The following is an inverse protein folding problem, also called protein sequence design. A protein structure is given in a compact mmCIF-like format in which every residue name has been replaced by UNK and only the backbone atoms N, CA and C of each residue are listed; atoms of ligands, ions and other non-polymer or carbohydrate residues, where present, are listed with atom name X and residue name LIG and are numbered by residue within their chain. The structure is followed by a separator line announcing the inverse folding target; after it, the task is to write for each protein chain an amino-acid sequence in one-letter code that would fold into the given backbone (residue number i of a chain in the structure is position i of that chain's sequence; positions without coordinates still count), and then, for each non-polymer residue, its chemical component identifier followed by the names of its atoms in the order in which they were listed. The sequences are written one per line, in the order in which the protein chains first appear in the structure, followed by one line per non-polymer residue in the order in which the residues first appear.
data_IF_861714732291
#
_entry.id   IF_861714732291
#
_cell.length_a   1.000
_cell.length_b   1.000
_cell.length_c   1.000
_cell.angle_alpha   90.00
_cell.angle_beta   90.00
_cell.angle_gamma   90.00
#
_symmetry.space_group_name_H-M   'P 1'
#
loop_
_entity.id
_entity.type
_entity.pdbx_description
1 polymer ?
#
# COMPACT_ATOMS: atom_id res chain seq x y z
N UNK A 1 -6.27 14.70 31.95
CA UNK A 1 -4.99 15.14 32.34
C UNK A 1 -4.28 15.42 31.69
N UNK A 2 -3.74 14.85 30.52
CA UNK A 2 -2.19 14.99 29.54
C UNK A 2 -2.73 15.58 28.60
N UNK A 3 -3.91 15.51 27.83
CA UNK A 3 -4.52 16.19 26.84
C UNK A 3 -4.93 17.57 26.92
N UNK A 4 -5.06 18.45 28.16
CA UNK A 4 -4.90 19.93 28.30
C UNK A 4 -3.45 20.20 28.23
N UNK A 5 -2.42 19.26 28.97
CA UNK A 5 -1.43 20.22 28.66
C UNK A 5 -0.67 20.24 27.46
N UNK A 6 -0.83 19.38 26.59
CA UNK A 6 -0.64 19.57 25.27
C UNK A 6 -1.13 20.64 24.70
N UNK A 7 -2.23 21.10 24.91
CA UNK A 7 -3.48 22.20 24.39
C UNK A 7 -2.63 23.46 24.56
N UNK A 8 -2.40 23.75 26.02
CA UNK A 8 -1.27 24.78 26.52
C UNK A 8 -0.15 25.35 25.86
N UNK A 9 0.45 24.21 25.01
CA UNK A 9 2.27 24.15 24.91
C UNK A 9 2.08 24.94 23.46
N UNK A 10 0.87 24.79 22.52
CA UNK A 10 0.12 25.17 21.31
C UNK A 10 0.31 27.27 21.62
N UNK A 11 -0.34 27.36 22.70
CA UNK A 11 -1.07 28.98 22.83
C UNK A 11 -0.19 29.63 22.89
N UNK A 12 1.21 28.92 23.42
CA UNK A 12 2.11 30.11 23.79
C UNK A 12 3.29 30.28 22.65
N UNK A 13 3.27 30.14 21.72
CA UNK A 13 4.05 30.52 20.42
C UNK A 13 5.51 30.10 20.15
N UNK A 14 5.46 29.11 19.77
CA UNK A 14 6.63 28.93 18.68
C UNK A 14 6.06 28.64 17.33
N UNK A 15 6.35 29.62 16.72
CA UNK A 15 6.31 30.01 15.27
C UNK A 15 5.62 29.33 14.14
N UNK A 16 4.83 29.70 14.00
CA UNK A 16 4.09 29.69 12.43
C UNK A 16 5.34 29.99 11.55
N UNK A 17 6.02 29.11 11.28
CA UNK A 17 6.88 28.35 10.00
C UNK A 17 6.17 27.28 9.43
N UNK A 18 5.93 27.27 8.11
CA UNK A 18 5.78 26.05 7.74
C UNK A 18 4.09 25.28 8.14
N UNK A 19 3.12 25.52 7.28
CA UNK A 19 2.26 25.22 6.82
C UNK A 19 1.14 24.00 7.90
N UNK A 20 0.27 24.70 8.56
CA UNK A 20 -0.50 23.60 9.07
C UNK A 20 -1.33 22.12 8.14
N UNK A 21 -1.08 22.25 7.13
CA UNK A 21 -1.64 21.41 5.63
C UNK A 21 -0.39 20.31 5.62
N UNK A 22 0.50 20.56 6.40
CA UNK A 22 2.15 19.48 6.30
C UNK A 22 1.65 18.98 7.15
N UNK A 23 1.59 19.54 8.48
CA UNK A 23 2.43 18.60 9.95
C UNK A 23 0.77 17.75 9.91
N UNK A 24 -0.26 17.51 10.04
CA UNK A 24 -1.23 16.17 9.30
C UNK A 24 -0.65 15.11 8.89
N UNK A 25 0.25 15.33 7.94
CA UNK A 25 0.75 14.34 6.84
C UNK A 25 1.75 13.57 7.66
N UNK A 26 2.99 14.59 8.29
CA UNK A 26 3.64 14.15 9.43
C UNK A 26 3.43 13.06 10.28
N UNK A 27 2.35 13.90 11.07
CA UNK A 27 1.76 12.64 12.02
C UNK A 27 0.91 11.64 11.43
N UNK A 28 0.45 11.46 10.68
CA UNK A 28 -0.18 10.04 9.85
C UNK A 28 1.00 9.40 9.56
N UNK A 29 2.23 9.70 9.10
CA UNK A 29 3.27 8.69 8.22
C UNK A 29 3.98 8.17 9.50
N UNK A 30 3.80 9.23 10.83
CA UNK A 30 4.52 8.49 12.50
C UNK A 30 3.75 7.49 12.82
N UNK A 31 2.54 7.62 12.71
CA UNK A 31 1.60 6.46 13.46
C UNK A 31 1.51 5.41 12.47
N UNK A 32 1.47 5.56 10.90
CA UNK A 32 1.48 3.74 10.34
C UNK A 32 2.77 3.49 10.30
N UNK A 33 3.89 4.18 10.48
CA UNK A 33 5.55 3.52 10.65
C UNK A 33 5.03 3.01 12.20
N UNK A 34 4.92 3.55 13.19
CA UNK A 34 4.56 2.74 14.20
C UNK A 34 3.88 1.82 14.49
N UNK A 35 2.52 1.91 13.97
CA UNK A 35 1.74 0.22 13.77
C UNK A 35 2.39 -0.38 12.34
N UNK A 36 3.30 -0.82 11.84
CA UNK A 36 4.00 -1.26 11.15
C UNK A 36 4.99 -2.06 11.88
N UNK A 37 5.91 -1.17 12.41
CA UNK A 37 6.66 -1.65 13.37
C UNK A 37 6.47 -2.56 14.88
N UNK A 38 5.27 -2.51 15.17
CA UNK A 38 4.29 -3.18 16.13
C UNK A 38 4.09 -4.44 15.35
N UNK A 39 3.64 -3.91 14.33
CA UNK A 39 2.91 -5.88 13.70
C UNK A 39 3.72 -6.54 13.73
N UNK A 40 5.39 -6.11 13.28
CA UNK A 40 6.71 -6.75 13.16
C UNK A 40 7.35 -7.32 14.02
N UNK A 41 6.87 -6.55 15.33
CA UNK A 41 7.02 -7.17 16.38
C UNK A 41 6.76 -8.25 17.10
N UNK A 42 5.37 -8.27 16.50
CA UNK A 42 4.14 -9.07 17.21
C UNK A 42 4.72 -10.62 16.46
N UNK A 43 4.85 -10.40 15.01
CA UNK A 43 4.90 -11.37 14.26
C UNK A 43 6.07 -12.26 14.50
N UNK A 44 6.76 -11.60 14.62
CA UNK A 44 8.72 -12.24 15.14
C UNK A 44 8.04 -12.87 16.68
N UNK A 45 7.32 -12.30 17.57
CA UNK A 45 6.79 -12.90 18.71
C UNK A 45 6.01 -14.65 18.69
N UNK A 46 4.97 -14.23 17.59
CA UNK A 46 4.53 -15.30 17.29
C UNK A 46 5.17 -16.32 16.52
N UNK A 47 6.55 -16.08 16.53
CA UNK A 47 7.27 -17.28 15.56
C UNK A 47 7.34 -16.83 14.29
N UNK A 48 6.65 -16.04 13.54
CA UNK A 48 6.60 -16.30 12.32
C UNK A 48 8.22 -15.37 11.68
N UNK A 49 8.87 -16.32 11.21
CA UNK A 49 10.21 -15.37 10.97
C UNK A 49 9.97 -13.88 9.55
N UNK A 50 10.01 -12.62 10.26
CA UNK A 50 10.39 -11.86 9.56
C UNK A 50 10.67 -12.30 8.22
N UNK A 51 9.74 -12.41 7.09
CA UNK A 51 10.09 -12.58 5.41
C UNK A 51 11.60 -11.59 5.34
N UNK A 52 12.37 -12.76 4.83
CA UNK A 52 13.69 -12.56 5.02
C UNK A 52 14.16 -10.95 4.22
N UNK A 53 15.20 -10.10 4.72
CA UNK A 53 15.38 -8.97 4.22
C UNK A 53 15.89 -8.74 2.49
N UNK A 54 14.78 -9.45 1.83
CA UNK A 54 15.61 -9.95 0.36
C UNK A 54 13.97 -8.57 -0.36
N UNK A 55 13.82 -8.19 -1.84
CA UNK A 55 13.11 -7.85 -2.54
C UNK A 55 13.11 -8.88 -3.65
N UNK A 56 11.79 -8.76 -3.65
CA UNK A 56 11.54 -9.84 -5.26
C UNK A 56 11.03 -8.68 -6.12
N UNK A 57 11.86 -8.72 -7.50
CA UNK A 57 11.76 -7.84 -8.27
C UNK A 57 11.06 -8.65 -9.46
N UNK A 58 9.69 -7.79 -10.00
CA UNK A 58 9.39 -8.32 -11.29
C UNK A 58 9.62 -7.49 -12.86
N UNK A 59 10.14 -7.90 -14.06
CA UNK A 59 10.42 -7.42 -14.99
C UNK A 59 9.87 -8.11 -16.26
N UNK A 60 8.68 -7.51 -16.82
CA UNK A 60 8.15 -8.47 -17.43
C UNK A 60 7.11 -7.22 -18.63
N UNK A 61 7.78 -7.56 -19.81
CA UNK A 61 7.55 -6.76 -21.26
C UNK A 61 5.57 -7.44 -21.18
N UNK A 62 4.56 -6.94 -20.10
CA UNK A 62 3.18 -6.64 -20.11
C UNK A 62 2.57 -5.44 -19.92
N UNK A 63 1.47 -4.80 -20.39
CA UNK A 63 1.09 -3.63 -20.41
C UNK A 63 0.25 -3.82 -18.64
N UNK A 64 0.88 -3.44 -17.90
CA UNK A 64 0.29 -3.44 -16.48
C UNK A 64 -0.32 -1.91 -15.88
N UNK A 65 -1.55 -1.55 -16.06
CA UNK A 65 -1.65 -0.05 -15.57
C UNK A 65 -3.07 0.32 -15.47
N UNK A 66 -3.26 1.19 -14.92
CA UNK A 66 -5.46 1.23 -14.77
C UNK A 66 -5.12 2.40 -15.73
N UNK A 67 -5.94 2.26 -16.68
CA UNK A 67 -6.36 3.09 -17.84
C UNK A 67 -7.07 4.41 -17.25
N UNK A 68 -6.69 5.82 -17.93
CA UNK A 68 -7.62 7.14 -17.37
C UNK A 68 -9.12 6.37 -18.13
N UNK A 69 -9.47 5.63 -19.23
CA UNK A 69 -10.52 5.27 -19.39
C UNK A 69 -11.54 4.51 -18.51
N UNK A 70 -10.70 3.67 -17.82
CA UNK A 70 -11.49 2.97 -16.76
C UNK A 70 -11.54 3.88 -15.63
N UNK A 71 -10.84 4.43 -14.28
CA UNK A 71 -10.89 5.01 -14.02
C UNK A 71 -10.32 6.32 -13.95
N UNK A 72 -11.32 7.58 -13.77
CA UNK A 72 -10.94 9.10 -14.03
C UNK A 72 -10.42 10.10 -13.63
N UNK A 73 -11.17 9.38 -12.17
CA UNK A 73 -10.59 10.43 -10.71
C UNK A 73 -9.02 9.83 -10.43
N UNK A 74 -8.21 10.79 -10.63
CA UNK A 74 -6.80 10.57 -10.29
C UNK A 74 -6.47 9.94 -8.51
N UNK A 75 -7.16 10.49 -8.15
CA UNK A 75 -7.06 10.59 -6.50
C UNK A 75 -7.42 9.09 -5.72
N UNK A 76 -8.74 8.24 -6.69
CA UNK A 76 -9.75 7.26 -6.55
C UNK A 76 -8.17 6.53 -7.71
N UNK A 77 -7.82 6.38 -8.24
CA UNK A 77 -7.08 5.75 -9.06
C UNK A 77 -5.36 5.49 -8.02
N UNK A 78 -5.34 6.17 -7.53
CA UNK A 78 -4.23 5.58 -6.93
C UNK A 78 -4.50 5.35 -5.55
N UNK A 79 -5.56 5.13 -4.71
CA UNK A 79 -6.39 4.56 -4.19
C UNK A 79 -6.22 3.44 -4.53
N UNK A 80 -6.88 2.68 -5.78
CA UNK A 80 -6.68 1.40 -5.69
C UNK A 80 -5.46 0.94 -6.27
N UNK A 81 -4.63 1.88 -6.73
CA UNK A 81 -2.85 1.27 -7.20
C UNK A 81 -2.35 0.80 -5.56
N UNK A 82 -2.63 1.36 -4.48
CA UNK A 82 -2.18 1.05 -3.18
C UNK A 82 -2.91 0.13 -2.69
N UNK A 83 -4.14 -0.33 -3.18
CA UNK A 83 -4.75 -1.41 -2.48
C UNK A 83 -4.50 -2.45 -3.44
N UNK A 84 -4.13 -2.25 -4.53
CA UNK A 84 -3.79 -3.15 -5.57
C UNK A 84 -1.97 -3.58 -5.35
N UNK A 85 -1.78 -3.08 -5.02
CA UNK A 85 -0.18 -3.36 -4.20
C UNK A 85 0.38 -4.15 -2.88
N UNK A 86 -1.29 -3.83 -2.27
CA UNK A 86 -1.21 -4.58 -0.79
C UNK A 86 -2.12 -6.20 -0.85
N UNK A 87 -2.49 -6.20 -2.14
CA UNK A 87 -2.98 -7.85 -2.05
C UNK A 87 -1.83 -8.89 -1.53
N UNK A 88 -1.97 -9.58 -0.59
CA UNK A 88 -1.05 -10.60 -0.48
C UNK A 88 -1.05 -12.28 -0.84
N UNK A 89 -2.97 -11.91 -0.97
CA UNK A 89 -3.50 -13.96 -0.88
C UNK A 89 -4.37 -13.34 -2.14
N UNK A 90 -4.81 -14.78 -2.75
CA UNK A 90 -5.90 -15.34 -3.81
C UNK A 90 -7.18 -14.75 -3.32
N UNK A 91 -7.53 -14.52 -2.04
CA UNK A 91 -8.80 -14.24 -2.03
C UNK A 91 -8.95 -12.47 -1.90
N UNK A 92 -7.80 -12.19 -1.51
CA UNK A 92 -7.90 -10.65 -1.33
C UNK A 92 -7.34 -10.15 -2.89
N UNK A 93 -6.80 -11.01 -3.84
CA UNK A 93 -7.43 -11.22 -5.63
C UNK A 93 -8.41 -10.69 -6.09
N UNK A 94 -9.26 -12.25 -5.54
CA UNK A 94 -10.54 -12.22 -6.16
C UNK A 94 -11.57 -10.99 -5.18
N UNK A 95 -11.49 -10.43 -4.11
CA UNK A 95 -12.30 -9.21 -3.68
C UNK A 95 -12.08 -8.30 -3.92
N UNK A 96 -10.68 -8.00 -4.66
CA UNK A 96 -10.91 -7.01 -5.05
C UNK A 96 -10.97 -6.74 -6.60
N UNK A 97 -10.83 -7.96 -7.65
CA UNK A 97 -11.64 -8.27 -8.81
C UNK A 97 -13.18 -7.55 -8.53
N UNK A 98 -13.85 -8.38 -8.08
CA UNK A 98 -15.43 -8.21 -7.36
C UNK A 98 -15.65 -7.18 -7.54
N UNK A 99 -14.71 -6.50 -6.35
CA UNK A 99 -15.46 -4.59 -6.36
C UNK A 99 -14.73 -3.86 -7.52
N UNK A 100 -13.72 -4.28 -8.50
CA UNK A 100 -13.75 -3.40 -9.30
C UNK A 100 -14.69 -3.73 -10.26
N UNK A 101 -14.77 -4.97 -10.28
CA UNK A 101 -16.36 -5.43 -11.37
C UNK A 101 -17.33 -4.48 -11.20
N UNK A 102 -18.09 -4.62 -9.73
CA UNK A 102 -19.23 -3.74 -8.87
C UNK A 102 -19.02 -1.84 -9.46
N UNK A 103 -17.70 -1.34 -8.81
CA UNK A 103 -17.61 -0.46 -9.27
C UNK A 103 -16.96 0.48 -10.54
N UNK A 104 -16.49 -0.61 -11.39
CA UNK A 104 -16.57 0.41 -12.81
C UNK A 104 -16.84 -0.50 -13.98
N UNK A 105 -17.09 -1.59 -13.29
CA UNK A 105 -17.68 -2.41 -14.68
C UNK A 105 -16.61 -3.38 -15.33
N UNK A 106 -16.55 -4.08 -16.56
CA UNK A 106 -15.38 -4.81 -17.14
C UNK A 106 -13.93 -4.26 -16.65
N UNK A 107 -13.46 -5.45 -16.28
CA UNK A 107 -11.82 -4.85 -16.10
C UNK A 107 -11.45 -5.34 -17.01
N UNK A 108 -10.63 -3.81 -17.81
CA UNK A 108 -9.58 -3.98 -18.50
C UNK A 108 -8.61 -4.92 -18.40
N UNK A 109 -7.47 -5.75 -19.57
CA UNK A 109 -6.61 -6.80 -19.50
C UNK A 109 -5.52 -5.66 -18.75
N UNK A 110 -5.02 -4.73 -18.99
CA UNK A 110 -4.01 -3.78 -18.54
C UNK A 110 -3.88 -3.94 -16.57
N UNK A 111 -5.52 -3.66 -16.22
CA UNK A 111 -6.04 -3.86 -14.86
C UNK A 111 -5.43 -5.32 -14.66
N UNK A 112 -6.05 -6.18 -15.32
CA UNK A 112 -5.74 -7.78 -15.05
C UNK A 112 -4.54 -7.95 -14.44
N UNK A 113 -3.67 -7.58 -16.03
CA UNK A 113 -2.64 -7.91 -15.61
C UNK A 113 -1.70 -7.47 -14.18
N UNK A 114 -2.32 -6.08 -14.12
CA UNK A 114 -1.45 -5.70 -13.16
C UNK A 114 -1.69 -5.88 -11.75
N UNK A 115 -2.96 -7.02 -11.71
CA UNK A 115 -3.22 -7.66 -10.61
C UNK A 115 -2.57 -8.75 -10.53
N UNK A 116 -2.51 -9.70 -11.05
CA UNK A 116 -1.80 -10.98 -11.54
C UNK A 116 -0.25 -10.43 -11.34
N UNK A 117 0.59 -9.51 -11.58
CA UNK A 117 1.73 -9.58 -11.32
C UNK A 117 2.10 -8.83 -10.30
N UNK A 118 0.87 -8.47 -9.16
CA UNK A 118 1.30 -8.59 -7.67
C UNK A 118 1.04 -9.89 -7.23
N UNK A 119 0.30 -10.70 -7.55
CA UNK A 119 -0.17 -11.82 -6.72
C UNK A 119 0.97 -12.87 -7.46
N UNK A 120 1.80 -12.55 -8.40
CA UNK A 120 2.71 -13.39 -8.93
C UNK A 120 4.15 -12.83 -7.86
N UNK A 121 4.06 -11.70 -7.71
CA UNK A 121 5.75 -10.92 -6.86
C UNK A 121 5.35 -11.97 -5.51
N UNK A 122 4.13 -11.73 -4.94
CA UNK A 122 3.96 -12.13 -3.52
C UNK A 122 4.27 -13.70 -3.49
N UNK A 123 3.72 -14.37 -4.90
CA UNK A 123 3.79 -15.72 -4.31
C UNK A 123 5.49 -16.39 -4.49
N UNK A 124 5.76 -15.14 -5.65
CA UNK A 124 7.68 -15.66 -5.87
C UNK A 124 8.34 -15.21 -4.66
N UNK A 125 8.24 -14.34 -3.68
CA UNK A 125 8.83 -13.80 -2.88
C UNK A 125 8.36 -14.38 -1.24
N UNK A 126 7.30 -15.53 -1.30
CA UNK A 126 7.42 -16.28 -0.24
C UNK A 126 8.20 -18.22 -0.59
N UNK A 127 8.26 -18.32 -2.04
CA UNK A 127 8.80 -19.04 -2.81
C UNK A 127 10.40 -18.55 -2.65
N UNK A 128 10.86 -17.93 -2.17
CA UNK A 128 12.63 -17.34 -2.10
C UNK A 128 13.10 -17.11 -3.43
N UNK A 129 12.11 -16.48 -4.20
CA UNK A 129 12.43 -15.60 -5.46
C UNK A 129 12.89 -14.56 -5.37
N UNK A 130 13.80 -14.35 -6.23
CA UNK A 130 14.85 -12.97 -6.50
C UNK A 130 13.95 -11.99 -7.49
N UNK A 131 14.48 -12.61 -8.46
CA UNK A 131 13.57 -11.81 -9.87
C UNK A 131 12.90 -12.43 -10.75
N UNK A 132 11.98 -12.35 -11.30
CA UNK A 132 11.28 -12.84 -12.43
C UNK A 132 11.50 -11.56 -13.91
N UNK A 133 12.01 -12.69 -14.92
CA UNK A 133 11.94 -11.71 -15.75
C UNK A 133 11.39 -12.58 -17.08
N UNK A 134 11.00 -11.30 -18.13
CA UNK A 134 9.88 -12.20 -19.44
C UNK A 134 9.68 -11.35 -20.43
N UNK A 135 10.37 -11.53 -21.62
CA UNK A 135 9.84 -10.88 -22.91
C UNK A 135 8.49 -11.12 -23.45
#
# INVERSE_FOLDING_TARGET
GVKIAMRDLEIRGTGNLLGAAQSGHMEDVGYDLYCKMLNDAINTLKGNKPMDDFETKVDLTVDAFVPPSYIKNEALKMDIYKRIAGIETMEEYEDMQDELLDRFGDIPNQVENLLQIVLLKNAAHQAYVTEISGQ
#
